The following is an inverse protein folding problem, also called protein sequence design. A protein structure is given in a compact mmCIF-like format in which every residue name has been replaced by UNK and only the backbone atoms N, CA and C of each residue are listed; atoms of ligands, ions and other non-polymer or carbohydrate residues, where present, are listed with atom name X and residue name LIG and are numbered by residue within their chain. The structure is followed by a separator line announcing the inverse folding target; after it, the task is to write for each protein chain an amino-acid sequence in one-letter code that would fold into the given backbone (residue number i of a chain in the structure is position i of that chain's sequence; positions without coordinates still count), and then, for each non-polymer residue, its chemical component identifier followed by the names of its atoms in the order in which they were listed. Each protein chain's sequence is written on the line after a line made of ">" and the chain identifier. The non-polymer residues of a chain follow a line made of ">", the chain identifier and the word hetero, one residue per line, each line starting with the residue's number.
data_IF_189477953393
#
_entry.id   IF_189477953393
#
_cell.length_a   1.000
_cell.length_b   1.000
_cell.length_c   1.000
_cell.angle_alpha   90.00
_cell.angle_beta   90.00
_cell.angle_gamma   90.00
#
_symmetry.space_group_name_H-M   'P 1'
#
loop_
_entity.id
_entity.type
_entity.pdbx_description
1 polymer ?
#
# COMPACT_ATOMS: atom_id res chain seq x y z
N UNK A 1 4.14 -41.70 27.99
CA UNK A 1 5.18 -41.26 26.78
C UNK A 1 4.76 -40.79 25.80
N UNK A 2 4.13 -39.61 25.56
CA UNK A 2 3.54 -38.94 24.97
C UNK A 2 4.81 -37.98 23.94
N UNK A 3 5.28 -38.34 23.05
CA UNK A 3 6.06 -37.81 21.81
C UNK A 3 5.02 -36.87 20.84
N UNK A 4 6.00 -35.51 21.23
CA UNK A 4 5.56 -34.19 20.63
C UNK A 4 6.04 -34.39 19.23
N UNK A 5 5.14 -34.03 18.24
CA UNK A 5 5.20 -33.61 16.80
C UNK A 5 5.86 -32.19 16.77
N UNK A 6 6.70 -32.52 15.73
CA UNK A 6 7.30 -30.98 15.28
C UNK A 6 6.93 -29.91 15.01
N UNK A 7 7.43 -28.77 15.45
CA UNK A 7 6.90 -27.40 14.57
C UNK A 7 7.57 -26.80 13.80
N UNK A 8 6.60 -26.70 12.78
CA UNK A 8 6.84 -26.38 11.67
C UNK A 8 6.99 -24.78 11.44
N UNK A 9 8.15 -24.16 11.35
CA UNK A 9 8.68 -22.43 11.32
C UNK A 9 8.85 -22.23 9.99
N UNK A 10 7.96 -21.80 9.55
CA UNK A 10 7.80 -21.12 7.78
C UNK A 10 6.64 -20.96 7.07
N UNK A 11 6.08 -19.94 7.82
CA UNK A 11 5.08 -19.29 6.89
C UNK A 11 5.34 -17.79 6.79
N UNK A 12 6.05 -17.27 5.53
CA UNK A 12 5.78 -16.26 4.91
C UNK A 12 4.65 -15.69 4.50
N UNK A 13 4.08 -14.49 4.99
CA UNK A 13 2.07 -14.07 4.91
C UNK A 13 2.57 -13.54 3.16
N UNK A 14 1.25 -14.10 2.52
CA UNK A 14 0.77 -13.61 1.63
C UNK A 14 0.28 -12.06 1.91
N UNK A 15 0.68 -11.35 1.15
CA UNK A 15 0.96 -9.74 1.30
C UNK A 15 -0.63 -9.41 0.20
N UNK A 16 -1.79 -9.28 1.39
CA UNK A 16 -3.13 -8.41 0.70
C UNK A 16 -2.81 -6.96 0.84
N UNK A 17 -2.77 -6.07 0.38
CA UNK A 17 -2.98 -4.43 0.02
C UNK A 17 -4.21 -4.17 1.44
N UNK A 18 -3.63 -4.17 2.46
CA UNK A 18 -4.95 -3.29 3.43
C UNK A 18 -4.59 -2.09 3.51
N UNK A 19 -5.43 -0.54 3.31
CA UNK A 19 -5.16 0.74 3.73
C UNK A 19 -5.99 0.53 5.37
N UNK A 20 -5.01 0.79 5.96
CA UNK A 20 -5.31 1.64 7.44
C UNK A 20 -5.49 3.16 7.72
N UNK A 21 -6.43 3.33 7.68
CA UNK A 21 -6.91 4.99 8.03
C UNK A 21 -7.04 4.60 9.91
N UNK A 22 -6.79 6.09 10.41
CA UNK A 22 -7.25 6.18 11.69
C UNK A 22 -8.26 7.35 11.69
N UNK A 23 -8.84 7.65 12.61
CA UNK A 23 -9.63 8.79 12.61
C UNK A 23 -8.86 10.08 12.96
N UNK A 24 -9.37 10.76 12.27
CA UNK A 24 -8.63 12.63 12.39
C UNK A 24 -8.54 12.34 13.62
N UNK A 25 -7.18 12.68 14.60
CA UNK A 25 -6.77 13.07 15.52
C UNK A 25 -7.02 14.88 15.23
N UNK A 26 -7.99 15.62 15.92
CA UNK A 26 -8.37 17.10 15.57
C UNK A 26 -7.21 17.83 15.98
N UNK A 27 -6.35 17.56 15.08
CA UNK A 27 -4.99 19.04 14.89
C UNK A 27 -5.39 19.27 13.17
N UNK A 28 -5.66 20.95 13.70
CA UNK A 28 -5.95 21.61 12.50
C UNK A 28 -4.56 22.49 11.40
N UNK A 29 -4.84 21.24 10.59
CA UNK A 29 -3.84 21.72 8.94
C UNK A 29 -4.26 21.17 7.96
N UNK A 30 -3.78 21.66 7.10
CA UNK A 30 -4.53 22.02 6.05
C UNK A 30 -4.37 20.41 5.38
N UNK A 31 -4.84 20.77 3.88
CA UNK A 31 -4.58 19.04 3.67
C UNK A 31 -2.90 19.04 2.51
N UNK A 32 -2.96 18.08 2.71
CA UNK A 32 -1.70 17.55 1.71
C UNK A 32 -1.63 16.38 0.89
N UNK A 33 -2.17 16.51 -0.39
CA UNK A 33 -2.46 15.44 -1.19
C UNK A 33 -1.08 14.74 -1.58
N UNK A 34 -0.67 13.16 -1.32
CA UNK A 34 0.46 12.39 -1.61
C UNK A 34 0.33 11.32 -2.65
N UNK A 35 0.82 11.75 -4.53
CA UNK A 35 0.85 10.53 -5.17
C UNK A 35 1.67 9.69 -5.08
N UNK A 36 1.31 8.41 -5.16
CA UNK A 36 2.24 7.06 -4.91
C UNK A 36 3.22 6.80 -6.37
N UNK A 37 4.51 6.43 -6.20
CA UNK A 37 5.25 5.64 -7.60
C UNK A 37 4.98 4.57 -7.63
N UNK A 38 4.89 3.78 -8.67
CA UNK A 38 4.99 2.42 -9.44
C UNK A 38 5.48 1.55 -8.93
N UNK A 39 5.52 0.72 -7.48
CA UNK A 39 6.21 -0.53 -7.33
C UNK A 39 5.97 -1.13 -6.18
N UNK A 40 4.91 -2.31 -6.48
CA UNK A 40 4.47 -3.23 -5.22
C UNK A 40 5.60 -3.71 -3.93
N UNK A 41 6.18 -2.59 -3.56
CA UNK A 41 7.21 -3.81 -2.80
C UNK A 41 6.98 -1.77 -1.66
N UNK A 42 6.16 -2.67 -0.25
CA UNK A 42 6.54 -1.73 1.43
C UNK A 42 7.69 -0.38 1.04
N UNK A 43 7.14 0.43 0.91
CA UNK A 43 7.40 1.29 2.40
C UNK A 43 7.38 2.60 2.76
N UNK A 44 7.14 3.72 3.52
CA UNK A 44 6.50 4.56 3.66
C UNK A 44 7.41 5.61 3.67
N UNK A 45 6.87 7.27 3.13
CA UNK A 45 7.57 8.36 3.33
C UNK A 45 7.98 8.18 4.27
N UNK A 46 9.72 8.97 4.30
CA UNK A 46 10.49 9.30 5.30
C UNK A 46 10.50 10.51 5.99
N UNK A 47 9.39 10.51 6.90
CA UNK A 47 9.57 11.45 7.89
C UNK A 47 9.71 10.80 9.79
N UNK A 48 10.28 11.13 10.44
CA UNK A 48 10.94 10.59 11.42
C UNK A 48 9.23 9.87 12.24
N UNK A 49 8.81 10.96 12.63
CA UNK A 49 7.25 10.55 13.35
C UNK A 49 6.36 9.94 12.27
N UNK A 50 6.47 9.65 11.09
CA UNK A 50 5.44 8.89 10.08
C UNK A 50 6.35 7.55 9.98
N UNK A 51 7.39 7.01 10.74
CA UNK A 51 8.09 5.95 10.71
C UNK A 51 7.38 5.20 11.95
N UNK A 52 7.74 6.16 12.99
CA UNK A 52 7.64 6.15 14.66
C UNK A 52 5.82 5.22 14.56
N UNK A 53 4.97 6.25 14.20
CA UNK A 53 3.79 6.22 13.89
C UNK A 53 3.17 4.57 13.49
N UNK A 54 3.60 4.12 12.20
CA UNK A 54 4.07 3.00 11.10
C UNK A 54 4.01 2.21 11.95
N UNK A 55 5.43 2.43 12.64
CA UNK A 55 6.19 1.39 13.64
C UNK A 55 5.27 1.09 14.78
N UNK A 56 4.59 1.94 15.03
CA UNK A 56 3.72 1.60 16.55
C UNK A 56 2.41 0.88 16.01
N UNK A 57 1.92 0.84 14.83
CA UNK A 57 0.32 0.50 14.18
C UNK A 57 0.79 -0.94 13.63
N UNK A 58 2.19 -1.02 13.23
CA UNK A 58 2.68 -2.58 12.81
C UNK A 58 3.02 -3.19 13.82
N UNK A 59 3.41 -3.08 14.85
CA UNK A 59 3.82 -3.57 16.13
C UNK A 59 2.01 -3.97 17.06
N UNK A 60 1.49 -2.57 16.88
CA UNK A 60 -0.12 -3.49 17.67
C UNK A 60 -0.87 -4.39 16.54
N UNK A 61 -0.89 -4.34 15.56
CA UNK A 61 -0.87 -5.61 14.54
C UNK A 61 -0.49 -6.87 14.61
N UNK A 62 0.73 -6.73 14.38
CA UNK A 62 1.73 -8.00 14.81
C UNK A 62 1.16 -8.66 16.06
N UNK A 63 1.06 -7.81 16.91
CA UNK A 63 0.57 -8.35 18.21
C UNK A 63 -0.43 -9.25 18.24
N UNK A 64 -1.40 -8.72 17.60
CA UNK A 64 -3.16 -9.07 17.52
C UNK A 64 -3.19 -10.58 16.46
N UNK A 65 -2.12 -10.32 15.37
CA UNK A 65 -1.87 -11.20 14.37
C UNK A 65 -1.33 -12.50 15.10
N UNK A 66 -0.05 -12.08 15.35
CA UNK A 66 0.87 -13.01 15.93
C UNK A 66 0.18 -14.45 16.62
N UNK A 67 0.73 -15.61 16.00
CA UNK A 67 0.38 -16.65 16.50
C UNK A 67 -0.82 -16.90 16.21
N UNK A 68 -2.54 -16.67 16.02
CA UNK A 68 -3.59 -16.53 15.48
C UNK A 68 -3.87 -17.80 14.15
N UNK A 69 -4.46 -18.26 14.21
CA UNK A 69 -4.98 -19.28 13.11
C UNK A 69 -5.93 -18.05 11.84
N UNK A 70 -5.06 -17.87 11.15
CA UNK A 70 -5.95 -16.91 9.68
C UNK A 70 -6.26 -17.86 8.52
N UNK A 71 -7.39 -17.93 7.91
CA UNK A 71 -8.06 -18.78 7.18
C UNK A 71 -8.90 -18.17 6.01
N UNK A 72 -8.68 -16.82 5.94
CA UNK A 72 -9.21 -15.89 5.02
C UNK A 72 -8.62 -14.22 4.98
N UNK A 73 -8.76 -13.59 3.76
CA UNK A 73 -8.28 -12.49 3.99
C UNK A 73 -9.42 -11.53 4.91
N UNK A 74 -10.50 -11.85 4.96
CA UNK A 74 -11.86 -11.27 6.15
C UNK A 74 -11.36 -11.59 7.84
N UNK A 75 -10.81 -12.25 7.31
CA UNK A 75 -9.84 -12.56 8.87
C UNK A 75 -8.88 -11.55 9.67
N UNK A 76 -8.06 -11.38 8.57
CA UNK A 76 -6.97 -10.57 8.95
C UNK A 76 -7.70 -9.16 8.52
N UNK A 77 -8.92 -8.50 8.48
CA UNK A 77 -9.42 -7.26 8.45
C UNK A 77 -9.98 -7.13 9.96
N UNK A 78 -10.93 -8.61 10.30
CA UNK A 78 -11.38 -8.17 11.68
C UNK A 78 -10.42 -8.24 12.94
N UNK A 79 -8.85 -9.24 12.69
CA UNK A 79 -8.11 -9.27 13.59
C UNK A 79 -7.35 -7.77 13.64
N UNK A 80 -7.29 -7.03 12.45
CA UNK A 80 -6.91 -5.82 12.47
C UNK A 80 -7.58 -4.39 13.26
N UNK A 81 -9.08 -4.94 12.70
CA UNK A 81 -9.85 -3.93 13.69
C UNK A 81 -9.73 -4.00 14.92
N UNK A 82 -10.12 -5.16 15.48
CA UNK A 82 -9.18 -5.82 17.03
C UNK A 82 -7.85 -5.03 17.47
N UNK A 83 -7.38 -4.87 16.65
CA UNK A 83 -6.23 -4.79 17.35
C UNK A 83 -6.01 -3.79 18.04
N UNK A 84 -7.11 -2.63 18.26
CA UNK A 84 -6.99 -1.43 19.04
C UNK A 84 -8.38 -1.35 19.16
N UNK A 85 -8.58 -2.35 20.76
CA UNK A 85 -10.05 -2.14 21.25
C UNK A 85 -10.98 -0.81 21.46
N UNK A 86 -9.81 0.19 21.89
CA UNK A 86 -10.78 1.33 22.08
C UNK A 86 -11.17 2.02 21.16
N UNK A 87 -10.17 1.97 19.91
CA UNK A 87 -10.03 3.33 18.57
C UNK A 87 -9.80 2.38 18.00
N UNK A 88 -10.65 0.97 17.07
CA UNK A 88 -10.87 0.20 16.47
C UNK A 88 -10.25 0.62 14.70
N UNK A 89 -9.32 0.22 14.26
CA UNK A 89 -8.66 0.83 12.91
C UNK A 89 -10.07 0.15 11.88
N UNK A 90 -10.01 1.16 10.87
CA UNK A 90 -11.04 1.19 9.29
C UNK A 90 -9.67 0.56 8.64
N UNK A 91 -10.39 -0.29 8.31
CA UNK A 91 -10.05 -1.47 7.74
C UNK A 91 -10.77 -1.63 6.48
N UNK A 92 -10.71 -1.40 4.92
CA UNK A 92 -10.75 -1.05 3.64
C UNK A 92 -10.15 -2.09 2.26
N UNK A 93 -11.06 -3.11 1.93
CA UNK A 93 -10.43 -4.09 1.34
C UNK A 93 -10.09 -3.28 -0.26
N UNK A 94 -8.97 -3.30 -1.03
CA UNK A 94 -8.93 -2.41 -2.33
C UNK A 94 -9.30 -3.33 -3.71
N UNK A 95 -10.16 -2.99 -4.20
CA UNK A 95 -11.05 -3.78 -5.57
C UNK A 95 -10.13 -2.95 -6.35
N UNK A 96 -10.25 -3.86 -7.58
CA UNK A 96 -9.54 -3.43 -9.42
C UNK A 96 -9.72 -2.01 -9.36
N UNK A 97 -10.80 -1.14 -8.80
CA UNK A 97 -11.83 0.04 -9.21
C UNK A 97 -11.02 0.88 -8.27
N UNK A 98 -10.43 0.58 -7.42
CA UNK A 98 -9.15 1.20 -6.55
C UNK A 98 -7.34 2.19 -7.74
N UNK A 99 -7.39 1.17 -8.27
CA UNK A 99 -6.20 1.08 -9.68
C UNK A 99 -6.37 2.05 -10.65
N UNK A 100 -5.55 2.77 -10.94
CA UNK A 100 -5.99 4.03 -11.65
C UNK A 100 -4.63 3.93 -12.57
N UNK A 101 -4.84 4.32 -13.99
CA UNK A 101 -3.63 3.79 -14.95
C UNK A 101 -3.17 5.48 -15.36
N UNK A 102 -2.30 5.98 -14.30
CA UNK A 102 -1.59 7.57 -14.26
C UNK A 102 -0.80 7.97 -15.61
N UNK A 103 -0.18 6.34 -16.30
CA UNK A 103 0.59 6.28 -17.23
C UNK A 103 0.67 7.31 -18.43
N UNK A 104 -1.00 7.90 -19.03
CA UNK A 104 -1.06 7.98 -19.99
C UNK A 104 -1.54 9.32 -19.43
N UNK A 105 -1.43 10.29 -18.55
CA UNK A 105 -1.51 11.57 -18.33
C UNK A 105 -0.03 12.17 -18.59
N UNK A 106 1.16 11.68 -18.37
CA UNK A 106 2.56 12.20 -18.66
C UNK A 106 3.09 13.64 -18.74
N UNK A 107 2.32 14.52 -17.70
CA UNK A 107 2.90 15.78 -17.26
C UNK A 107 3.85 16.01 -17.17
N UNK A 108 5.08 14.86 -16.13
CA UNK A 108 6.12 14.77 -15.56
C UNK A 108 6.99 13.12 -16.54
N UNK A 109 8.23 13.36 -16.61
CA UNK A 109 8.71 12.16 -16.82
C UNK A 109 9.40 11.48 -15.91
N UNK A 110 9.93 12.14 -14.48
CA UNK A 110 10.32 11.67 -13.47
C UNK A 110 9.97 13.19 -12.76
N UNK A 111 10.10 12.48 -11.30
CA UNK A 111 10.36 14.00 -10.03
C UNK A 111 11.92 13.83 -9.06
N UNK A 112 12.56 13.17 -10.13
CA UNK A 112 14.54 13.20 -9.53
C UNK A 112 14.58 14.69 -9.75
N UNK A 113 15.18 15.34 -8.80
CA UNK A 113 15.49 16.66 -8.77
C UNK A 113 17.05 16.64 -9.42
N UNK A 114 18.09 15.92 -9.72
CA UNK A 114 19.30 15.89 -9.84
C UNK A 114 19.29 15.13 -11.18
N UNK A 115 19.77 15.43 -12.72
CA UNK A 115 19.90 14.83 -14.21
C UNK A 115 21.17 14.01 -13.94
N UNK A 116 22.36 14.08 -12.98
CA UNK A 116 23.59 13.83 -13.36
C UNK A 116 24.22 12.87 -12.29
N UNK A 117 25.00 11.87 -12.39
CA UNK A 117 25.35 10.76 -11.31
C UNK A 117 25.80 11.39 -10.11
N UNK A 118 25.46 11.41 -8.89
CA UNK A 118 26.19 12.15 -7.83
C UNK A 118 25.25 13.95 -7.32
N UNK A 119 24.26 13.63 -8.01
CA UNK A 119 23.16 14.83 -8.01
C UNK A 119 22.28 13.87 -6.63
N UNK A 120 21.40 14.41 -6.29
CA UNK A 120 19.86 13.88 -5.22
C UNK A 120 19.15 13.41 -6.29
N UNK A 121 19.13 12.50 -6.14
CA UNK A 121 17.98 11.41 -6.75
C UNK A 121 16.71 11.46 -5.77
N UNK A 122 15.53 10.32 -6.30
CA UNK A 122 14.01 10.39 -5.66
C UNK A 122 14.49 10.16 -3.98
N UNK A 123 15.31 9.23 -3.56
CA UNK A 123 15.36 9.39 -2.14
C UNK A 123 15.84 9.98 -0.96
N UNK A 124 16.29 10.73 -1.78
CA UNK A 124 16.69 12.46 -1.07
C UNK A 124 15.73 13.51 -0.68
N UNK A 125 14.61 12.92 -1.93
CA UNK A 125 13.53 13.93 -1.70
C UNK A 125 13.02 13.55 0.46
N UNK A 126 12.71 14.84 0.52
CA UNK A 126 11.81 14.82 2.10
C UNK A 126 10.27 15.44 1.72
N UNK A 127 10.14 16.35 1.35
CA UNK A 127 8.93 16.94 0.68
C UNK A 127 8.53 16.89 -0.79
N UNK A 128 7.38 16.56 -0.79
CA UNK A 128 7.16 17.50 -2.88
C UNK A 128 5.60 18.05 -2.29
N UNK A 129 5.98 19.11 -3.46
CA UNK A 129 4.79 20.24 -2.99
C UNK A 129 3.87 19.82 -4.25
N UNK A 130 2.62 19.55 -4.68
CA UNK A 130 2.02 19.74 -5.86
C UNK A 130 0.81 21.07 -5.61
N UNK A 131 1.59 22.15 -6.59
CA UNK A 131 0.33 22.95 -6.59
C UNK A 131 -0.71 23.06 -8.13
N UNK A 132 -1.56 23.66 -7.79
CA UNK A 132 -2.70 23.40 -9.11
C UNK A 132 -2.40 24.53 -10.05
N UNK A 133 -1.30 24.98 -10.27
CA UNK A 133 -0.62 25.72 -11.22
C UNK A 133 0.46 24.49 -12.05
N UNK A 134 0.27 23.21 -12.04
CA UNK A 134 0.85 22.13 -11.92
C UNK A 134 2.51 21.95 -12.16
N UNK A 135 2.92 23.40 -11.24
CA UNK A 135 4.16 22.72 -10.55
C UNK A 135 4.47 22.16 -9.18
N UNK A 136 5.73 21.69 -9.90
CA UNK A 136 5.77 20.39 -8.83
C UNK A 136 7.43 21.23 -7.77
N UNK A 137 7.14 21.53 -6.88
CA UNK A 137 8.04 21.66 -5.92
C UNK A 137 8.35 20.65 -4.50
N UNK A 138 9.56 20.39 -4.21
CA UNK A 138 10.57 20.02 -3.71
C UNK A 138 11.66 20.34 -2.20
N UNK A 139 11.83 19.69 -1.45
CA UNK A 139 12.56 19.44 -0.09
C UNK A 139 13.20 18.50 0.01
N UNK A 140 14.87 19.22 -0.14
CA UNK A 140 15.95 18.09 0.53
C UNK A 140 15.92 17.80 1.73
N UNK A 141 15.78 19.17 2.66
CA UNK A 141 15.89 19.05 3.93
C UNK A 141 14.53 19.92 4.65
N UNK A 142 13.85 19.52 5.78
CA UNK A 142 13.50 20.24 6.67
C UNK A 142 13.28 21.66 6.66
N UNK A 143 14.52 22.11 6.82
CA UNK A 143 14.59 23.45 7.08
C UNK A 143 15.01 24.77 6.25
N UNK A 144 14.65 24.28 4.86
CA UNK A 144 15.07 24.62 3.31
C UNK A 144 13.90 24.91 3.10
N UNK A 145 13.68 25.91 2.26
CA UNK A 145 12.27 26.64 1.12
C UNK A 145 12.05 25.59 0.68
N UNK A 146 11.11 25.73 -0.45
CA UNK A 146 10.77 24.99 -1.46
C UNK A 146 11.55 25.48 -2.95
N UNK A 147 12.18 24.31 -3.52
CA UNK A 147 12.75 24.58 -4.50
C UNK A 147 11.67 24.06 -5.88
N UNK A 148 11.50 24.65 -7.15
CA UNK A 148 10.51 24.06 -7.92
C UNK A 148 11.50 23.00 -8.76
N UNK A 149 11.49 22.06 -9.06
CA UNK A 149 11.38 20.48 -9.64
C UNK A 149 12.45 21.37 -10.82
N UNK A 150 13.99 21.02 -11.48
CA UNK A 150 14.73 21.30 -12.70
C UNK A 150 14.14 20.51 -13.53
N UNK A 151 12.63 20.39 -13.97
CA UNK A 151 11.96 20.11 -14.90
C UNK A 151 10.84 20.59 -15.34
N UNK A 152 10.90 20.98 -16.94
CA UNK A 152 9.74 21.38 -17.86
C UNK A 152 8.67 20.57 -17.51
N UNK A 153 7.22 21.10 -17.30
CA UNK A 153 6.37 19.46 -17.60
C UNK A 153 6.09 19.86 -19.00
N UNK A 154 5.74 18.20 -19.50
CA UNK A 154 5.84 18.00 -20.80
C UNK A 154 4.46 18.35 -21.97
N UNK A 155 3.29 18.28 -21.09
CA UNK A 155 2.04 18.36 -21.84
C UNK A 155 1.01 19.15 -20.51
N UNK A 156 0.62 20.14 -21.38
CA UNK A 156 -0.43 21.01 -20.99
C UNK A 156 -0.46 21.40 -19.72
N UNK A 157 -1.02 22.28 -18.86
CA UNK A 157 -1.18 22.34 -17.10
C UNK A 157 -2.85 21.38 -17.00
N UNK A 158 -2.23 21.05 -15.68
CA UNK A 158 -2.97 19.86 -15.22
C UNK A 158 -4.79 20.38 -15.35
N UNK A 159 -5.68 19.61 -15.92
CA UNK A 159 -6.44 19.78 -16.12
C UNK A 159 -7.71 18.93 -15.26
N UNK A 160 -8.60 19.95 -14.68
CA UNK A 160 -9.96 19.08 -13.23
C UNK A 160 -10.57 17.78 -14.59
N UNK A 161 -10.23 17.59 -15.86
CA UNK A 161 -11.40 17.69 -16.53
C UNK A 161 -10.17 16.34 -17.06
N UNK A 162 -9.25 16.18 -16.68
CA UNK A 162 -8.27 15.39 -16.71
C UNK A 162 -8.85 13.47 -16.64
N UNK A 163 -9.36 12.84 -17.28
CA UNK A 163 -10.20 11.77 -16.38
C UNK A 163 -8.93 10.54 -16.37
N UNK A 164 -8.44 9.86 -15.23
CA UNK A 164 -7.53 8.89 -15.03
C UNK A 164 -8.41 7.46 -15.23
N UNK A 165 -8.24 6.77 -16.49
CA UNK A 165 -8.91 5.78 -17.17
C UNK A 165 -8.75 4.31 -15.39
N UNK A 166 -9.22 3.76 -15.37
CA UNK A 166 -9.21 2.18 -14.79
C UNK A 166 -7.71 1.52 -14.85
N UNK A 167 -7.20 0.63 -14.34
CA UNK A 167 -6.12 0.60 -14.22
C UNK A 167 -5.80 -1.15 -14.91
N UNK A 168 -7.52 -1.56 -13.81
CA UNK A 168 -8.05 -2.78 -14.36
C UNK A 168 -9.17 -2.83 -14.69
N UNK A 169 -9.92 -3.40 -15.52
CA UNK A 169 -11.58 -3.42 -16.05
C UNK A 169 -11.93 -4.64 -15.15
N UNK A 170 -10.78 -5.68 -14.57
CA UNK A 170 -11.71 -6.47 -13.87
C UNK A 170 -10.88 -7.00 -12.77
N UNK A 171 -11.31 -7.82 -11.95
CA UNK A 171 -10.50 -8.56 -11.31
C UNK A 171 -9.05 -9.52 -11.41
N UNK A 172 -8.29 -9.49 -11.26
CA UNK A 172 -7.54 -10.08 -11.78
C UNK A 172 -7.39 -11.63 -11.35
N UNK A 173 -7.27 -12.64 -12.75
CA UNK A 173 -6.84 -14.17 -12.20
C UNK A 173 -5.89 -14.32 -12.08
N UNK A 174 -5.73 -14.87 -10.42
CA UNK A 174 -4.90 -15.56 -10.53
C UNK A 174 -3.91 -16.94 -11.34
N UNK A 175 -2.78 -16.75 -11.37
CA UNK A 175 -2.03 -17.81 -11.76
C UNK A 175 -2.76 -19.35 -11.53
N UNK A 176 -2.85 -19.85 -12.78
CA UNK A 176 -3.28 -21.33 -12.37
C UNK A 176 -2.50 -22.64 -11.32
N UNK A 177 -1.14 -22.45 -11.17
CA UNK A 177 -0.09 -22.75 -10.45
C UNK A 177 -0.47 -22.29 -8.86
N UNK A 178 -0.65 -21.44 -8.58
CA UNK A 178 -0.89 -20.54 -7.25
C UNK A 178 -2.61 -20.98 -6.63
N UNK A 179 -3.52 -21.27 -7.91
CA UNK A 179 -4.65 -21.65 -7.34
C UNK A 179 -4.70 -23.22 -6.91
N UNK A 180 -4.17 -24.14 -7.79
CA UNK A 180 -3.28 -25.54 -7.40
C UNK A 180 -3.05 -25.35 -5.99
N UNK A 181 -2.02 -24.78 -5.69
CA UNK A 181 -1.03 -25.02 -4.46
C UNK A 181 -2.18 -24.30 -3.47
N UNK A 182 -3.44 -23.23 -3.38
CA UNK A 182 -4.06 -22.81 -2.53
C UNK A 182 -5.10 -24.09 -2.40
N UNK A 183 -5.68 -25.48 -3.09
CA UNK A 183 -6.49 -25.94 -2.97
C UNK A 183 -5.76 -27.00 -2.37
N UNK A 184 -4.73 -27.22 -2.33
CA UNK A 184 -3.84 -28.26 -1.78
C UNK A 184 -3.62 -28.05 -0.18
N UNK A 185 -3.84 -26.74 0.01
CA UNK A 185 -3.99 -26.26 1.41
C UNK A 185 -5.67 -26.16 2.33
N UNK A 186 -6.13 -26.54 1.87
CA UNK A 186 -7.32 -26.68 1.70
C UNK A 186 -7.82 -28.02 3.25
N UNK A 187 -6.68 -28.80 3.00
CA UNK A 187 -6.49 -29.97 3.80
C UNK A 187 -6.29 -30.04 5.61
N UNK A 188 -5.89 -28.33 5.58
CA UNK A 188 -5.29 -27.81 6.74
C UNK A 188 -6.21 -26.62 7.48
N UNK A 189 -7.04 -26.09 6.12
CA UNK A 189 -8.24 -25.19 6.68
C UNK A 189 -9.64 -25.97 7.34
N UNK A 190 -10.16 -25.15 7.67
CA UNK A 190 -11.58 -25.50 8.28
C UNK A 190 -12.76 -25.70 6.81
N UNK A 191 -13.42 -26.59 6.74
CA UNK A 191 -14.56 -26.59 5.72
C UNK A 191 -15.26 -25.55 5.09
N UNK A 192 -15.79 -24.75 6.74
CA UNK A 192 -16.19 -23.75 5.96
C UNK A 192 -15.65 -22.18 5.28
N UNK A 193 -14.06 -22.21 5.34
CA UNK A 193 -13.94 -21.15 4.46
C UNK A 193 -13.20 -21.73 3.04
N UNK A 194 -13.59 -23.12 2.82
CA UNK A 194 -13.51 -23.82 1.38
C UNK A 194 -13.89 -23.30 0.19
N UNK A 195 -15.10 -22.93 0.51
CA UNK A 195 -15.58 -22.29 -0.66
C UNK A 195 -15.42 -20.90 -0.73
N UNK A 196 -14.62 -19.82 -0.33
CA UNK A 196 -13.80 -18.68 -0.79
C UNK A 196 -13.05 -19.45 -1.79
N UNK A 197 -11.94 -20.43 -1.38
CA UNK A 197 -10.95 -21.04 -2.37
C UNK A 197 -11.59 -21.15 -3.66
N UNK A 198 -12.85 -22.24 -3.65
CA UNK A 198 -13.13 -22.62 -4.87
C UNK A 198 -13.62 -21.63 -5.85
N UNK A 199 -14.02 -20.26 -5.20
CA UNK A 199 -14.73 -19.10 -6.16
C UNK A 199 -13.87 -18.51 -6.52
N UNK A 200 -12.46 -18.56 -6.13
CA UNK A 200 -11.34 -17.76 -6.84
C UNK A 200 -11.18 -17.64 -8.60
N UNK A 201 -11.63 -16.10 -8.80
CA UNK A 201 -10.88 -16.05 -10.40
C UNK A 201 -9.24 -16.70 -10.74
N UNK A 202 -9.28 -17.83 -11.46
CA UNK A 202 -7.66 -17.61 -12.22
C UNK A 202 -7.94 -18.19 -13.59
N UNK A 203 -6.78 -18.31 -14.19
CA UNK A 203 -5.95 -18.56 -15.26
C UNK A 203 -6.54 -20.13 -15.50
N UNK A 204 -6.96 -20.57 -16.78
CA UNK A 204 -7.45 -21.60 -17.66
C UNK A 204 -6.42 -22.61 -17.78
#
# INVERSE_FOLDING_TARGET
>A
MLQYGPTISGLHPVQVPVILSQPPIQSSEQGYWQLRPKNPCLHALHSPLSRSQCDSIHSVIERAINRKPIYSPQNYADKIREARPKQPYEVEFLTHEFFKEYSKLKYYNSIRPGTRTGEPVVTDLRVIRYNPDGVIEYKLNYGVEFSPLPRRAKIGEPSPLDEVPQLHEDPLPIKKKKYGHLQELKVVIPKDYHTFYDNLPHEN
#
